data_IF_324053862635
#
_entry.id   IF_324053862635
#
_cell.length_a   1.000
_cell.length_b   1.000
_cell.length_c   1.000
_cell.angle_alpha   90.00
_cell.angle_beta   90.00
_cell.angle_gamma   90.00
#
_symmetry.space_group_name_H-M   'P 1'
#
loop_
_entity.id
_entity.type
_entity.pdbx_description
1 polymer ?
#
# COMPACT_ATOMS: atom_id res chain seq x y z
N UNK A 1 -16.07 -1.43 1.94
CA UNK A 1 -14.84 -1.13 0.64
C UNK A 1 -14.05 0.33 1.56
N UNK A 2 -14.96 0.88 2.79
CA UNK A 2 -14.85 2.31 3.07
C UNK A 2 -13.40 1.78 4.16
N UNK A 3 -13.45 1.19 4.70
CA UNK A 3 -12.40 0.53 6.23
C UNK A 3 -11.62 0.61 5.66
N UNK A 4 -10.67 -0.17 4.66
CA UNK A 4 -9.06 -0.17 4.03
C UNK A 4 -9.02 1.18 3.58
N UNK A 5 -10.03 2.08 3.39
CA UNK A 5 -9.66 3.70 2.60
C UNK A 5 -9.67 4.44 3.65
N UNK A 6 -10.34 4.08 5.23
CA UNK A 6 -10.08 5.12 5.66
C UNK A 6 -8.85 4.45 6.66
N UNK A 7 -8.40 3.15 6.64
CA UNK A 7 -7.12 2.86 7.55
C UNK A 7 -6.21 3.56 6.87
N UNK A 8 -5.97 3.84 5.48
CA UNK A 8 -4.70 4.22 4.58
C UNK A 8 -5.15 5.97 4.53
N UNK A 9 -6.52 6.47 4.57
CA UNK A 9 -7.04 7.78 4.64
C UNK A 9 -6.15 8.80 6.32
N UNK A 10 -6.22 7.55 7.47
CA UNK A 10 -6.28 8.21 9.10
C UNK A 10 -4.46 8.53 8.83
N UNK A 11 -3.72 7.61 8.45
CA UNK A 11 -2.56 7.83 8.20
C UNK A 11 -1.85 9.57 7.42
N UNK A 12 -3.31 10.32 7.24
CA UNK A 12 -2.92 11.43 6.20
C UNK A 12 -3.44 12.92 6.02
N UNK A 13 -3.78 12.79 7.42
CA UNK A 13 -4.32 13.74 8.09
C UNK A 13 -4.03 14.44 9.41
N UNK A 14 -3.42 15.62 9.45
CA UNK A 14 -3.46 16.80 10.35
C UNK A 14 -1.81 17.31 10.34
N UNK A 15 -1.93 18.77 10.37
CA UNK A 15 -1.64 19.59 10.64
C UNK A 15 0.02 20.12 10.69
N UNK A 16 -0.03 21.56 10.17
CA UNK A 16 0.68 22.51 9.52
C UNK A 16 1.63 23.76 11.17
N UNK A 17 3.01 23.71 10.63
CA UNK A 17 3.70 25.10 11.67
C UNK A 17 4.91 24.85 11.90
N UNK A 18 6.05 24.74 10.88
CA UNK A 18 7.12 25.32 11.04
C UNK A 18 8.54 25.45 12.08
N UNK A 19 9.75 24.77 11.16
CA UNK A 19 10.99 25.31 12.03
C UNK A 19 11.70 24.71 11.23
N UNK A 20 12.96 25.48 10.61
CA UNK A 20 13.89 25.11 9.23
C UNK A 20 15.36 24.17 9.50
N UNK A 21 14.98 22.95 8.80
CA UNK A 21 16.24 22.98 7.64
C UNK A 21 17.44 21.75 9.16
N UNK A 22 17.28 19.91 8.79
CA UNK A 22 18.00 19.68 9.41
C UNK A 22 17.77 18.24 9.22
N UNK A 23 17.98 17.64 7.83
CA UNK A 23 18.22 16.52 7.65
C UNK A 23 16.95 16.25 6.09
N UNK A 24 17.46 16.17 5.04
CA UNK A 24 16.85 16.04 3.73
C UNK A 24 17.11 14.04 4.03
N UNK A 25 16.01 13.48 4.12
CA UNK A 25 16.37 11.79 4.28
C UNK A 25 16.62 12.01 2.89
N UNK A 26 17.76 11.10 2.78
CA UNK A 26 18.30 10.22 1.50
C UNK A 26 17.46 9.30 0.35
N UNK A 27 17.07 9.72 -0.37
CA UNK A 27 16.86 8.13 -1.22
C UNK A 27 17.91 7.57 -1.76
N UNK A 28 17.90 6.27 -1.58
CA UNK A 28 17.48 5.70 -1.03
C UNK A 28 17.49 5.38 0.78
N UNK A 29 16.58 5.31 2.05
CA UNK A 29 16.66 5.66 3.26
C UNK A 29 17.88 4.63 3.65
N UNK A 30 18.62 5.58 4.67
CA UNK A 30 19.47 5.04 5.71
C UNK A 30 18.97 4.17 7.14
N UNK A 31 19.85 3.09 6.84
CA UNK A 31 19.19 1.65 8.14
C UNK A 31 18.93 2.06 9.18
N UNK A 32 19.51 3.32 10.16
CA UNK A 32 19.49 3.86 10.97
C UNK A 32 17.42 3.73 10.76
N UNK A 33 16.90 4.74 9.69
CA UNK A 33 15.87 5.26 9.25
C UNK A 33 14.87 3.76 9.05
N UNK A 34 15.38 2.80 8.89
CA UNK A 34 14.30 1.89 8.31
C UNK A 34 14.38 1.01 10.09
N UNK A 35 15.32 1.52 10.49
CA UNK A 35 14.83 0.84 12.05
C UNK A 35 14.09 1.60 13.07
N UNK A 36 14.16 2.98 12.54
CA UNK A 36 13.28 3.58 13.57
C UNK A 36 11.96 3.24 12.83
N UNK A 37 11.55 3.07 11.88
CA UNK A 37 9.83 2.71 11.16
C UNK A 37 9.61 1.08 11.71
N UNK A 38 10.41 0.42 11.50
CA UNK A 38 10.41 -0.85 12.08
C UNK A 38 9.99 -1.11 13.40
N UNK A 39 10.41 -0.35 14.43
CA UNK A 39 10.69 -0.04 15.96
C UNK A 39 8.94 0.59 16.26
N UNK A 40 9.12 1.37 15.59
CA UNK A 40 7.74 2.29 15.39
C UNK A 40 6.52 1.53 15.13
N UNK A 41 6.56 1.03 14.06
CA UNK A 41 5.46 0.07 13.94
C UNK A 41 5.26 -0.80 14.35
N UNK A 42 6.06 -1.78 15.23
CA UNK A 42 6.12 -2.15 15.81
C UNK A 42 5.60 -2.20 17.52
N UNK A 43 5.30 -1.18 17.93
CA UNK A 43 4.91 -0.26 18.62
C UNK A 43 3.75 -0.49 19.03
N UNK A 44 2.78 0.11 17.52
CA UNK A 44 1.74 0.47 17.60
C UNK A 44 0.88 -0.64 16.30
N UNK A 45 1.52 -1.59 15.69
CA UNK A 45 0.67 -2.74 15.28
C UNK A 45 0.04 -3.69 16.56
N UNK A 46 -1.41 -4.21 15.65
CA UNK A 46 -1.92 -5.06 16.44
C UNK A 46 -3.11 -5.01 17.35
N UNK A 47 -4.01 -4.45 16.62
CA UNK A 47 -5.26 -4.47 17.28
C UNK A 47 -5.17 -2.74 18.11
N UNK A 48 -4.34 -2.62 18.49
CA UNK A 48 -4.15 -1.53 20.30
C UNK A 48 -4.64 -0.39 19.71
N UNK A 49 -4.33 -0.01 18.00
CA UNK A 49 -4.61 1.42 17.66
C UNK A 49 -5.90 1.23 16.98
N UNK A 50 -6.21 0.20 15.96
CA UNK A 50 -7.52 0.30 15.85
C UNK A 50 -8.69 0.96 16.59
N UNK A 51 -8.86 0.23 18.27
CA UNK A 51 -9.23 0.39 19.34
C UNK A 51 -9.31 1.76 19.79
N UNK A 52 -8.76 2.48 19.34
CA UNK A 52 -8.35 3.78 19.84
C UNK A 52 -9.11 4.96 19.65
N UNK A 53 -9.92 6.23 20.16
CA UNK A 53 -10.56 6.98 20.00
C UNK A 53 -9.61 7.89 18.61
N UNK A 54 -10.59 8.72 18.26
CA UNK A 54 -9.63 9.45 16.89
C UNK A 54 -8.94 10.34 17.39
N UNK A 55 -8.90 11.00 18.63
CA UNK A 55 -8.33 12.11 19.21
C UNK A 55 -7.03 11.35 20.03
N UNK A 56 -7.10 9.89 20.43
CA UNK A 56 -5.83 9.13 20.66
C UNK A 56 -4.95 8.60 19.77
N UNK A 57 -5.53 7.99 18.75
CA UNK A 57 -5.10 7.46 17.30
C UNK A 57 -3.98 9.14 16.98
N UNK A 58 -4.58 10.12 16.66
CA UNK A 58 -4.33 11.51 16.14
C UNK A 58 -2.36 11.84 16.93
N UNK A 59 -2.94 11.65 18.21
CA UNK A 59 -1.55 11.84 19.60
C UNK A 59 -0.88 11.09 18.94
N UNK A 60 -1.11 10.21 18.83
CA UNK A 60 -0.10 8.62 18.45
C UNK A 60 0.88 8.83 17.31
N UNK A 61 0.07 9.05 16.51
CA UNK A 61 0.14 9.90 15.11
C UNK A 61 1.19 10.76 14.98
N UNK A 62 0.79 11.64 15.46
CA UNK A 62 1.77 13.02 15.92
C UNK A 62 3.18 12.69 17.08
N UNK A 63 3.03 12.08 17.76
CA UNK A 63 4.12 10.99 18.63
C UNK A 63 5.17 10.48 17.58
N UNK A 64 4.46 9.47 16.54
CA UNK A 64 5.66 8.76 15.49
C UNK A 64 6.20 9.44 14.96
N UNK A 65 5.79 10.42 14.24
CA UNK A 65 6.32 11.94 13.26
C UNK A 65 6.94 13.03 13.42
N UNK A 66 6.89 12.89 15.13
CA UNK A 66 8.12 13.83 15.93
C UNK A 66 9.53 12.88 16.06
N UNK A 67 9.22 11.62 16.22
CA UNK A 67 10.10 10.99 16.19
C UNK A 67 11.04 10.64 14.56
N UNK A 68 10.09 10.35 13.78
CA UNK A 68 10.68 10.74 12.33
C UNK A 68 11.21 11.71 11.93
N UNK A 69 11.04 12.97 12.49
CA UNK A 69 11.48 14.51 12.08
C UNK A 69 12.47 14.44 12.58
N UNK A 70 12.69 14.05 14.19
CA UNK A 70 13.68 14.17 14.87
C UNK A 70 14.89 12.88 14.86
N UNK A 71 14.50 11.90 14.05
CA UNK A 71 15.47 10.73 13.23
C UNK A 71 16.21 11.38 12.30
N UNK A 72 15.68 12.73 10.99
CA UNK A 72 16.15 13.15 10.43
C UNK A 72 15.57 11.97 9.15
N UNK A 73 14.56 11.04 9.42
CA UNK A 73 14.13 10.24 8.19
C UNK A 73 12.90 10.52 6.90
N UNK A 74 12.18 12.17 7.32
CA UNK A 74 11.77 12.54 6.92
C UNK A 74 11.65 14.46 6.87
N UNK A 75 11.83 14.45 5.73
CA UNK A 75 12.42 16.28 6.01
C UNK A 75 11.42 17.22 5.70
N UNK A 76 10.15 16.76 5.62
CA UNK A 76 9.09 17.55 6.07
C UNK A 76 7.57 16.93 5.97
N UNK A 77 6.59 16.72 6.92
CA UNK A 77 5.54 16.30 7.73
C UNK A 77 4.19 16.93 6.90
N UNK A 78 4.09 18.12 6.49
CA UNK A 78 2.56 18.81 6.45
C UNK A 78 2.51 18.53 5.06
N UNK A 79 3.08 18.28 4.00
CA UNK A 79 2.70 17.43 2.76
C UNK A 79 2.32 16.17 2.99
N UNK A 80 2.30 15.32 4.39
CA UNK A 80 2.12 14.30 4.36
C UNK A 80 0.74 13.97 4.94
N UNK A 81 -0.04 15.38 5.80
CA UNK A 81 -0.84 15.88 6.73
C UNK A 81 -2.16 16.47 6.18
N UNK A 82 -2.17 16.61 5.00
CA UNK A 82 -2.88 17.56 4.26
C UNK A 82 -2.83 17.02 2.41
N UNK A 83 -4.10 18.05 1.89
CA UNK A 83 -3.84 18.47 0.30
C UNK A 83 -2.53 19.82 0.55
N UNK A 84 -1.82 19.11 0.19
CA UNK A 84 -0.65 20.76 -0.48
C UNK A 84 -0.46 21.03 -1.78
N UNK A 85 -0.33 22.14 -2.28
CA UNK A 85 -0.05 22.48 -3.33
C UNK A 85 1.24 21.93 -3.60
N UNK A 86 1.21 20.84 -4.95
CA UNK A 86 2.36 20.47 -5.25
C UNK A 86 3.30 21.28 -6.03
N UNK A 87 4.83 21.15 -5.41
CA UNK A 87 5.87 21.58 -6.32
C UNK A 87 6.55 21.06 -7.68
N UNK A 88 5.85 20.27 -8.51
CA UNK A 88 6.10 19.28 -9.44
C UNK A 88 7.29 20.23 -10.08
N UNK A 89 8.63 19.51 -10.60
CA UNK A 89 9.24 20.34 -11.43
C UNK A 89 11.04 20.78 -10.88
N UNK A 90 10.76 20.85 -9.87
CA UNK A 90 11.73 21.53 -9.26
C UNK A 90 13.23 20.31 -9.46
N UNK A 91 14.23 20.49 -8.97
CA UNK A 91 15.32 19.43 -8.92
C UNK A 91 15.75 18.51 -8.22
N UNK A 92 15.18 19.22 -7.42
CA UNK A 92 15.29 17.68 -5.72
C UNK A 92 13.86 17.06 -6.04
N UNK A 93 13.15 17.44 -6.23
CA UNK A 93 12.18 16.04 -7.10
C UNK A 93 12.17 15.25 -8.19
N UNK A 94 13.11 15.95 -8.96
CA UNK A 94 13.38 15.41 -10.24
C UNK A 94 14.74 13.97 -9.79
N UNK A 95 15.59 14.53 -8.88
CA UNK A 95 16.53 13.55 -8.11
C UNK A 95 15.75 12.64 -7.36
N UNK A 96 15.09 13.10 -6.46
CA UNK A 96 14.19 11.75 -5.58
C UNK A 96 13.57 11.39 -6.38
N UNK A 97 12.58 11.61 -7.91
CA UNK A 97 11.70 10.58 -8.86
C UNK A 97 13.22 9.54 -8.76
N UNK A 98 14.18 9.94 -9.44
CA UNK A 98 14.98 9.01 -10.43
C UNK A 98 15.81 8.06 -8.98
N UNK A 99 16.28 8.23 -8.36
CA UNK A 99 16.73 7.67 -7.11
C UNK A 99 15.41 6.23 -6.56
N UNK A 100 14.38 7.21 -6.52
CA UNK A 100 13.29 6.26 -6.19
C UNK A 100 13.04 4.78 -7.29
N UNK A 101 12.83 5.68 -8.66
CA UNK A 101 12.88 4.57 -9.88
C UNK A 101 14.02 3.60 -9.79
N UNK A 102 15.44 4.24 -9.81
CA UNK A 102 16.66 3.06 -9.81
C UNK A 102 16.11 2.08 -8.40
N UNK A 103 15.48 2.72 -7.17
CA UNK A 103 15.37 1.31 -6.07
C UNK A 103 14.89 0.57 -6.50
N UNK A 104 13.50 0.59 -6.51
CA UNK A 104 12.35 -0.05 -7.14
C UNK A 104 12.86 -0.77 -8.46
N UNK A 105 13.22 -0.66 -9.48
CA UNK A 105 13.94 -1.45 -10.66
C UNK A 105 13.72 -2.55 -10.45
N UNK A 106 15.30 -3.32 -10.00
CA UNK A 106 15.36 -4.49 -9.56
C UNK A 106 14.18 -5.26 -9.37
N UNK A 107 13.17 -4.95 -7.88
CA UNK A 107 12.11 -5.50 -7.40
C UNK A 107 10.75 -5.65 -8.30
N UNK A 108 10.25 -3.90 -9.38
CA UNK A 108 9.48 -4.50 -9.64
C UNK A 108 9.51 -5.13 -11.09
N UNK A 109 10.93 -5.26 -11.70
CA UNK A 109 11.05 -6.29 -12.96
C UNK A 109 10.67 -7.54 -12.58
N UNK A 110 11.00 -8.24 -11.74
CA UNK A 110 10.79 -9.14 -10.76
C UNK A 110 9.44 -9.40 -10.65
N UNK A 111 8.39 -8.89 -10.38
CA UNK A 111 7.18 -8.77 -9.76
C UNK A 111 6.22 -8.74 -10.89
N UNK A 112 6.63 -7.95 -12.27
CA UNK A 112 6.01 -7.64 -13.69
C UNK A 112 5.78 -9.14 -13.79
N UNK A 113 6.57 -9.76 -14.08
CA UNK A 113 6.58 -11.36 -14.57
C UNK A 113 6.04 -12.05 -13.49
N UNK A 114 5.64 -12.09 -12.32
CA UNK A 114 5.04 -12.71 -11.68
C UNK A 114 4.08 -12.44 -11.78
N UNK A 115 3.19 -11.12 -11.85
CA UNK A 115 2.12 -10.87 -12.39
C UNK A 115 1.19 -10.94 -13.30
N UNK A 116 2.27 -11.28 -14.96
CA UNK A 116 2.02 -11.80 -15.67
C UNK A 116 1.68 -13.32 -15.59
N UNK A 117 2.28 -14.07 -14.83
CA UNK A 117 2.05 -15.12 -15.50
C UNK A 117 1.28 -16.02 -13.91
N UNK A 118 0.73 -15.09 -12.88
CA UNK A 118 -0.53 -15.45 -11.80
C UNK A 118 -1.54 -14.83 -11.78
N UNK A 119 -1.56 -13.34 -12.57
CA UNK A 119 -2.37 -12.86 -12.98
C UNK A 119 -3.54 -13.17 -14.19
N UNK A 120 -2.72 -14.43 -15.25
CA UNK A 120 -3.73 -15.03 -16.06
C UNK A 120 -4.31 -15.90 -15.58
N UNK A 121 -3.57 -16.77 -14.26
CA UNK A 121 -4.00 -18.00 -13.87
C UNK A 121 -4.90 -17.89 -13.02
N UNK A 122 -5.20 -16.44 -11.91
CA UNK A 122 -5.70 -16.17 -11.03
C UNK A 122 -7.10 -15.67 -11.82
N UNK A 123 -6.88 -14.76 -12.49
CA UNK A 123 -7.81 -14.18 -13.39
C UNK A 123 -8.82 -15.30 -14.17
N UNK A 124 -8.03 -16.17 -15.03
CA UNK A 124 -9.58 -16.80 -14.94
C UNK A 124 -10.34 -17.52 -14.29
N UNK A 125 -9.60 -18.16 -13.30
CA UNK A 125 -10.57 -18.58 -12.08
C UNK A 125 -11.47 -17.83 -11.32
N UNK A 126 -10.85 -16.66 -11.45
CA UNK A 126 -12.50 -15.35 -10.39
C UNK A 126 -13.03 -15.24 -11.57
N UNK A 127 -13.26 -14.74 -13.13
CA UNK A 127 -14.18 -14.98 -13.87
C UNK A 127 -14.78 -15.75 -13.94
N UNK A 128 -14.30 -17.41 -14.03
CA UNK A 128 -15.47 -18.55 -13.72
C UNK A 128 -15.80 -18.38 -12.49
N UNK A 129 -15.60 -18.10 -11.02
CA UNK A 129 -16.09 -17.66 -9.97
C UNK A 129 -17.37 -17.00 -9.86
N UNK A 130 -17.15 -15.70 -10.76
CA UNK A 130 -18.10 -14.48 -11.38
C UNK A 130 -18.85 -14.98 -11.80
N UNK A 131 -19.03 -15.58 -13.36
CA UNK A 131 -20.06 -16.47 -13.60
C UNK A 131 -20.85 -17.38 -12.76
N UNK A 132 -20.51 -17.96 -11.91
CA UNK A 132 -20.88 -18.64 -10.84
C UNK A 132 -22.25 -18.13 -9.89
N UNK A 133 -21.17 -16.92 -9.50
CA UNK A 133 -21.89 -16.34 -8.35
C UNK A 133 -23.10 -15.32 -9.10
N UNK A 134 -23.03 -14.77 -10.50
CA UNK A 134 -24.17 -14.45 -11.23
C UNK A 134 -25.21 -15.36 -11.57
N UNK A 135 -24.77 -16.30 -11.69
CA UNK A 135 -25.75 -17.71 -11.92
C UNK A 135 -26.42 -18.15 -10.31
N UNK A 136 -25.97 -18.38 -9.55
CA UNK A 136 -26.70 -18.05 -8.12
C UNK A 136 -27.67 -17.28 -8.30
N UNK A 137 -27.46 -16.15 -8.02
CA UNK A 137 -27.73 -15.07 -7.95
C UNK A 137 -29.00 -15.29 -8.87
N UNK A 138 -29.25 -15.31 -9.78
CA UNK A 138 -30.35 -15.44 -10.69
C UNK A 138 -31.25 -16.85 -10.29
N UNK A 139 -30.64 -17.89 -10.17
CA UNK A 139 -31.24 -19.20 -9.60
C UNK A 139 -32.15 -18.71 -8.37
N UNK A 140 -31.57 -17.96 -7.28
CA UNK A 140 -31.99 -17.93 -6.19
C UNK A 140 -33.24 -16.74 -6.78
N UNK A 141 -33.33 -15.52 -7.22
CA UNK A 141 -34.57 -15.29 -7.90
C UNK A 141 -35.65 -15.54 -8.39
N UNK A 142 -35.36 -16.38 -9.38
CA UNK A 142 -36.04 -17.44 -10.09
C UNK A 142 -36.82 -18.43 -9.27
N UNK A 143 -36.56 -18.46 -7.63
CA UNK A 143 -36.90 -19.30 -6.85
C UNK A 143 -36.62 -20.71 -6.47
N UNK A 144 -35.61 -21.25 -8.32
CA UNK A 144 -35.32 -22.27 -8.75
C UNK A 144 -34.53 -23.31 -7.15
N UNK A 145 -34.69 -24.91 -7.80
CA UNK A 145 -35.12 -25.92 -6.99
C UNK A 145 -34.05 -26.15 -5.78
N UNK A 146 -33.95 -25.96 -4.75
CA UNK A 146 -33.10 -26.47 -3.44
C UNK A 146 -31.56 -27.15 -4.47
N UNK A 147 -31.84 -28.28 -4.75
CA UNK A 147 -30.88 -29.66 -5.10
C UNK A 147 -30.05 -28.55 -6.44
N UNK A 148 -30.53 -27.66 -7.31
CA UNK A 148 -29.90 -26.87 -8.18
C UNK A 148 -29.09 -25.97 -7.62
N UNK A 149 -29.61 -24.96 -6.81
CA UNK A 149 -28.81 -24.31 -6.03
C UNK A 149 -27.54 -24.55 -5.20
N UNK A 150 -27.93 -25.89 -4.70
CA UNK A 150 -26.86 -26.50 -3.55
C UNK A 150 -25.58 -27.37 -4.66
N UNK A 151 -26.03 -27.71 -5.79
CA UNK A 151 -24.74 -27.90 -6.83
C UNK A 151 -24.07 -26.85 -7.02
N UNK A 152 -24.76 -25.91 -7.93
CA UNK A 152 -23.66 -25.11 -8.34
C UNK A 152 -23.23 -23.88 -6.72
N UNK A 153 -23.92 -23.94 -5.69
CA UNK A 153 -22.55 -23.78 -4.30
C UNK A 153 -21.39 -23.95 -4.04
N UNK A 154 -21.76 -25.34 -4.46
CA UNK A 154 -20.30 -26.69 -4.18
C UNK A 154 -19.38 -26.34 -4.84
N UNK A 155 -19.96 -25.60 -6.32
CA UNK A 155 -18.61 -25.53 -7.65
C UNK A 155 -18.19 -24.28 -7.28
N UNK A 156 -19.41 -23.20 -6.85
CA UNK A 156 -18.76 -21.82 -6.14
C UNK A 156 -17.68 -22.18 -5.06
N UNK A 157 -17.91 -23.09 -3.70
CA UNK A 157 -16.79 -23.03 -2.88
C UNK A 157 -15.44 -24.30 -3.44
N UNK A 158 -15.63 -25.15 -4.31
CA UNK A 158 -14.29 -25.37 -4.84
C UNK A 158 -13.26 -24.24 -5.67
N UNK A 159 -14.20 -23.49 -6.42
CA UNK A 159 -13.55 -22.07 -7.12
C UNK A 159 -13.04 -21.70 -6.21
N UNK A 160 -13.56 -20.78 -5.47
CA UNK A 160 -13.03 -20.00 -4.08
C UNK A 160 -11.88 -20.71 -3.63
N UNK A 161 -12.23 -21.87 -2.76
CA UNK A 161 -10.92 -22.43 -2.51
C UNK A 161 -9.81 -22.44 -3.61
N UNK A 162 -10.03 -23.23 -4.64
CA UNK A 162 -8.66 -22.97 -5.72
C UNK A 162 -8.16 -21.22 -6.12
N UNK A 163 -8.74 -20.57 -5.77
CA UNK A 163 -8.33 -19.35 -5.98
C UNK A 163 -7.82 -18.61 -5.23
N UNK A 164 -8.07 -18.91 -3.90
CA UNK A 164 -7.52 -18.92 -2.41
C UNK A 164 -5.91 -19.39 -2.68
N UNK A 165 -5.98 -20.70 -2.77
CA UNK A 165 -4.75 -21.49 -3.30
C UNK A 165 -3.99 -21.05 -4.06
N UNK A 166 -4.23 -20.46 -5.26
CA UNK A 166 -3.61 -19.62 -6.25
C UNK A 166 -2.98 -18.34 -5.51
N UNK A 167 -3.89 -17.68 -4.70
CA UNK A 167 -3.30 -16.44 -4.27
C UNK A 167 -2.10 -16.50 -3.26
N UNK A 168 -2.38 -17.50 -2.32
CA UNK A 168 -1.01 -17.71 -1.32
C UNK A 168 0.01 -18.27 -1.73
N UNK A 169 -0.14 -19.29 -3.29
CA UNK A 169 1.08 -19.90 -3.93
C UNK A 169 1.62 -18.24 -4.53
N UNK A 170 1.14 -17.39 -5.17
CA UNK A 170 1.51 -16.08 -5.31
C UNK A 170 2.40 -15.08 -4.49
N UNK A 171 1.48 -15.10 -3.27
CA UNK A 171 1.97 -14.06 -2.24
C UNK A 171 3.27 -14.99 -1.21
N UNK A 172 3.78 -16.45 -1.64
CA UNK A 172 4.94 -17.24 -1.22
C UNK A 172 6.17 -16.67 -1.48
N UNK A 173 5.85 -16.51 -3.25
CA UNK A 173 6.79 -15.63 -4.31
C UNK A 173 6.98 -14.42 -4.43
N UNK A 174 5.81 -13.28 -4.19
CA UNK A 174 5.91 -11.99 -4.01
C UNK A 174 6.72 -11.76 -2.69
N UNK A 175 6.23 -12.32 -1.76
CA UNK A 175 7.20 -11.98 -0.07
C UNK A 175 7.88 -11.65 0.00
N UNK A 176 9.17 -12.59 -0.45
CA UNK A 176 10.78 -12.17 -1.02
C UNK A 176 11.28 -11.28 -1.44
N UNK A 177 10.33 -10.55 -2.06
CA UNK A 177 10.94 -9.63 -3.02
C UNK A 177 10.53 -8.10 -2.22
N UNK A 178 9.32 -8.21 -1.95
CA UNK A 178 8.15 -6.92 -1.40
C UNK A 178 8.49 -6.92 0.08
N UNK A 179 8.70 -7.78 0.92
CA UNK A 179 9.24 -7.82 2.44
C UNK A 179 10.04 -6.97 2.50
N UNK A 180 11.15 -6.94 2.10
CA UNK A 180 13.16 -6.68 2.13
C UNK A 180 12.69 -5.00 2.15
N UNK A 181 11.63 -4.92 0.99
CA UNK A 181 11.75 -3.52 0.00
C UNK A 181 10.78 -2.25 0.68
N UNK A 182 9.74 -2.74 1.58
CA UNK A 182 8.78 -2.58 2.41
C UNK A 182 8.99 -0.81 3.43
N UNK A 183 9.62 -1.27 4.28
CA UNK A 183 9.89 -0.25 4.93
C UNK A 183 10.45 1.08 4.07
N UNK A 184 11.66 0.67 3.59
CA UNK A 184 12.38 1.69 2.42
C UNK A 184 11.90 2.25 1.90
N UNK A 185 10.63 1.63 1.18
CA UNK A 185 9.74 2.08 -0.34
C UNK A 185 8.87 3.12 0.86
N UNK A 186 8.15 2.61 1.92
CA UNK A 186 7.23 3.79 2.88
C UNK A 186 7.55 5.11 2.92
N UNK A 187 9.32 4.89 3.28
CA UNK A 187 9.90 5.90 3.82
C UNK A 187 10.61 7.13 2.54
N UNK A 188 10.25 6.23 1.23
CA UNK A 188 10.92 6.79 -0.11
C UNK A 188 9.62 7.85 -0.22
N UNK A 189 8.30 7.28 -0.09
CA UNK A 189 7.26 7.63 -0.61
C UNK A 189 7.00 9.05 0.11
N UNK A 190 6.76 8.73 1.71
CA UNK A 190 6.62 9.92 2.50
C UNK A 190 7.88 11.07 2.19
N UNK A 191 9.40 10.62 1.87
CA UNK A 191 10.21 12.05 1.80
C UNK A 191 9.75 12.39 0.24
N UNK A 192 9.16 11.72 -0.87
CA UNK A 192 8.68 12.31 -2.40
C UNK A 192 7.77 13.20 -1.75
N UNK A 193 6.55 12.98 -1.16
CA UNK A 193 5.82 13.94 -0.43
C UNK A 193 5.88 14.62 0.49
N UNK A 194 6.82 14.58 1.46
CA UNK A 194 7.59 15.58 2.18
C UNK A 194 7.83 16.56 1.43
N UNK A 195 8.39 16.33 0.42
CA UNK A 195 9.04 17.06 -0.75
C UNK A 195 7.86 17.86 -2.16
N UNK A 196 6.74 17.62 -1.43
CA UNK A 196 5.79 17.97 -2.26
C UNK A 196 6.33 17.79 -4.08
N UNK A 197 6.33 16.70 -4.12
CA UNK A 197 7.08 15.78 -5.36
C UNK A 197 5.58 15.13 -6.07
N UNK A 198 4.39 15.05 -4.83
CA UNK A 198 3.48 13.82 -4.99
C UNK A 198 2.60 14.08 -3.89
N UNK A 199 1.74 14.29 -4.44
CA UNK A 199 0.37 14.19 -3.50
C UNK A 199 0.05 12.72 -3.03
N UNK A 200 -0.66 12.59 -1.68
CA UNK A 200 -0.78 11.26 -0.76
C UNK A 200 -2.23 11.02 -1.81
N UNK A 201 -2.96 11.78 -1.94
CA UNK A 201 -4.27 11.61 -2.51
C UNK A 201 -3.97 10.76 -4.33
N UNK A 202 -3.12 11.49 -4.78
CA UNK A 202 -2.47 10.84 -5.96
C UNK A 202 -1.84 9.64 -6.48
N UNK A 203 -1.77 8.85 -5.14
CA UNK A 203 -0.80 7.64 -4.84
C UNK A 203 -2.25 6.13 -5.48
N UNK A 204 -3.48 7.14 -5.47
CA UNK A 204 -4.89 6.24 -5.76
C UNK A 204 -5.37 6.43 -7.20
N UNK A 205 -4.11 7.41 -7.72
CA UNK A 205 -4.24 7.20 -9.34
C UNK A 205 -5.62 8.44 -10.56
N UNK A 206 -5.48 9.21 -9.90
CA UNK A 206 -5.99 10.20 -10.72
C UNK A 206 -5.00 11.69 -10.82
N UNK A 207 -4.57 11.63 -12.39
CA UNK A 207 -4.31 13.03 -12.58
C UNK A 207 -2.23 12.58 -12.49
N UNK A 208 -1.77 13.20 -13.50
CA UNK A 208 -0.46 12.83 -13.42
C UNK A 208 0.13 14.09 -13.25
N UNK A 209 0.67 14.30 -11.65
CA UNK A 209 1.59 15.49 -10.81
C UNK A 209 3.12 15.84 -10.99
N UNK A 210 3.30 14.77 -12.20
CA UNK A 210 5.02 15.06 -12.34
C UNK A 210 6.01 14.19 -12.27
N UNK A 211 7.62 13.98 -11.86
CA UNK A 211 8.29 13.21 -12.35
C UNK A 211 8.12 11.88 -10.94
N UNK A 212 7.88 12.26 -9.95
CA UNK A 212 7.83 11.34 -8.75
C UNK A 212 6.27 10.39 -8.59
N UNK A 213 4.88 10.62 -9.64
CA UNK A 213 4.00 10.42 -9.86
C UNK A 213 4.65 9.57 -10.60
N UNK A 214 5.44 9.76 -11.77
CA UNK A 214 5.83 9.03 -13.15
C UNK A 214 6.06 7.61 -12.80
N UNK A 215 7.49 7.79 -11.50
CA UNK A 215 7.94 7.11 -11.61
C UNK A 215 7.54 5.90 -10.21
N UNK A 216 6.46 6.60 -9.19
CA UNK A 216 5.21 5.45 -8.83
C UNK A 216 4.78 4.37 -9.74
N UNK A 217 3.88 5.23 -10.73
CA UNK A 217 3.41 4.15 -11.58
C UNK A 217 4.31 3.64 -12.58
N UNK A 218 5.19 3.93 -12.73
CA UNK A 218 6.20 2.71 -13.49
C UNK A 218 6.50 1.20 -12.33
N UNK A 219 6.74 2.17 -11.19
CA UNK A 219 6.71 0.56 -10.32
C UNK A 219 5.47 0.16 -9.54
N UNK A 220 3.99 0.61 -10.52
CA UNK A 220 2.78 0.37 -8.93
C UNK A 220 2.87 -0.85 -9.28
N UNK A 221 3.22 -1.86 -9.92
CA UNK A 221 3.30 -3.72 -9.36
C UNK A 221 4.47 -3.68 -8.04
N UNK A 222 5.31 -3.24 -7.53
CA UNK A 222 5.43 -3.47 -6.59
C UNK A 222 5.01 -2.41 -5.48
N UNK A 223 4.54 -1.36 -5.99
CA UNK A 223 3.83 -0.50 -4.64
C UNK A 223 2.43 -1.33 -3.90
N UNK A 224 1.68 -1.99 -5.35
CA UNK A 224 0.46 -2.50 -4.80
C UNK A 224 0.43 -3.90 -3.78
N UNK A 225 1.91 -4.26 -4.33
CA UNK A 225 2.28 -5.44 -3.73
C UNK A 225 3.01 -5.13 -2.12
N UNK A 226 3.12 -4.04 -1.95
CA UNK A 226 3.52 -3.90 -0.35
C UNK A 226 2.13 -3.01 0.34
N UNK A 227 1.43 -2.52 -0.63
CA UNK A 227 0.27 -2.17 0.48
C UNK A 227 -0.74 -3.36 0.75
N UNK A 228 -0.43 -4.49 -0.09
CA UNK A 228 -1.01 -5.89 0.18
C UNK A 228 -0.42 -6.36 0.89
N UNK A 229 0.91 -6.46 1.46
CA UNK A 229 2.18 -6.82 2.20
C UNK A 229 1.19 -5.90 3.87
N UNK A 230 1.11 -4.36 4.03
CA UNK A 230 0.74 -4.27 5.12
C UNK A 230 -0.95 -4.25 5.58
N UNK A 231 -2.00 -4.50 4.34
CA UNK A 231 -3.38 -5.33 4.72
C UNK A 231 -3.16 -6.24 5.65
N UNK A 232 -1.97 -7.41 4.85
CA UNK A 232 -2.54 -8.32 5.30
C UNK A 232 -1.06 -9.05 6.78
N UNK A 233 -0.49 -8.39 7.02
CA UNK A 233 1.03 -7.93 7.91
C UNK A 233 0.03 -8.25 9.33
N UNK A 234 -1.25 -7.45 9.34
CA UNK A 234 -1.94 -7.46 10.92
C UNK A 234 -2.56 -8.71 10.54
N UNK A 235 -2.62 -9.75 9.65
CA UNK A 235 -3.07 -11.33 10.24
C UNK A 235 -2.41 -12.19 10.02
N UNK A 236 -1.26 -11.71 9.91
CA UNK A 236 -0.06 -12.60 10.27
C UNK A 236 0.67 -12.80 11.33
N UNK A 237 0.85 -11.86 12.52
CA UNK A 237 1.39 -12.09 13.67
C UNK A 237 1.21 -13.17 14.59
N UNK A 238 1.77 -14.06 14.94
CA UNK A 238 1.83 -15.09 15.80
C UNK A 238 1.09 -14.30 16.95
#
# INVERSE_FOLDING_TARGET
>A
MGKLAAGILLALSLLVVAVPVAGAAEIPPTQKCVKVLTGDLAKYSGGRFEGLPAAEKQRVTDILFDEFIGAGCVSDIEPLQGEVELKPFSESCKEGAKAADEYWTAGNRRLVKIKQTWGKRIGSLSRRLEKVTLRLAGLRDSKASPKRIRKLSRVKKGLQKRVRTQARKAAKVVDPIARPMYYSSLLIIWELAARRCVSVSDLNGNETAGPAAGAIRRHSSLISALVSYMANFEQTRP
#
